data_IF_744551389684
#
_entry.id   IF_744551389684
#
_cell.length_a   1.000
_cell.length_b   1.000
_cell.length_c   1.000
_cell.angle_alpha   90.00
_cell.angle_beta   90.00
_cell.angle_gamma   90.00
#
_symmetry.space_group_name_H-M   'P 1'
#
loop_
_entity.id
_entity.type
_entity.pdbx_description
1 polymer ?
#
# COMPACT_ATOMS: atom_id res chain seq x y z
N UNK A 1 0.64 -26.58 -12.36
CA UNK A 1 -0.68 -26.62 -13.26
C UNK A 1 -1.35 -27.78 -12.59
N UNK A 2 -2.68 -27.52 -11.83
CA UNK A 2 -3.31 -28.19 -11.20
C UNK A 2 -4.79 -28.60 -12.26
N UNK A 3 -4.88 -29.71 -11.77
CA UNK A 3 -5.93 -30.79 -13.09
C UNK A 3 -7.09 -30.12 -12.40
N UNK A 4 -8.69 -30.03 -13.16
CA UNK A 4 -9.96 -29.90 -12.83
C UNK A 4 -10.84 -30.14 -13.66
N UNK A 5 -11.09 -31.48 -13.30
CA UNK A 5 -11.85 -32.15 -14.32
C UNK A 5 -10.62 -32.89 -15.17
N UNK A 6 -10.73 -32.73 -16.71
CA UNK A 6 -9.84 -33.34 -17.68
C UNK A 6 -8.89 -32.12 -18.19
N UNK A 7 -9.12 -30.63 -17.75
CA UNK A 7 -8.09 -29.51 -18.24
C UNK A 7 -7.37 -29.24 -17.21
N UNK A 8 -6.22 -28.90 -17.73
CA UNK A 8 -5.19 -28.69 -17.03
C UNK A 8 -4.83 -26.38 -16.77
N UNK A 9 -5.11 -26.15 -15.63
CA UNK A 9 -5.09 -24.97 -15.49
C UNK A 9 -3.58 -24.11 -14.65
N UNK A 10 -3.23 -22.98 -15.32
CA UNK A 10 -2.06 -22.53 -14.92
C UNK A 10 -2.45 -21.59 -13.27
N UNK A 11 -2.13 -22.23 -12.37
CA UNK A 11 -2.36 -21.28 -11.46
C UNK A 11 -1.11 -20.62 -11.04
N UNK A 12 -1.42 -19.10 -10.13
CA UNK A 12 0.01 -18.62 -9.81
C UNK A 12 0.29 -19.33 -8.74
N UNK A 13 2.03 -18.97 -8.59
CA UNK A 13 3.02 -19.73 -7.37
C UNK A 13 2.63 -18.40 -6.62
N UNK A 14 1.51 -18.21 -5.86
CA UNK A 14 1.97 -17.55 -4.98
C UNK A 14 2.46 -17.62 -3.55
N UNK A 15 3.06 -19.06 -2.94
CA UNK A 15 3.95 -18.96 -2.32
C UNK A 15 5.45 -18.53 -2.54
N UNK A 16 5.65 -18.64 -3.91
CA UNK A 16 6.81 -18.06 -4.66
C UNK A 16 6.80 -16.09 -4.48
N UNK A 17 6.09 -15.77 -4.84
CA UNK A 17 6.13 -14.25 -4.57
C UNK A 17 5.94 -13.78 -3.29
N UNK A 18 5.26 -14.36 -1.89
CA UNK A 18 5.45 -14.51 -0.25
C UNK A 18 6.62 -14.80 -0.11
N UNK A 19 7.39 -16.01 -0.77
CA UNK A 19 8.47 -16.24 -0.60
C UNK A 19 9.80 -14.93 -0.86
N UNK A 20 9.57 -14.33 -2.15
CA UNK A 20 10.12 -13.21 -2.86
C UNK A 20 10.22 -12.25 -1.80
N UNK A 21 9.00 -12.07 -0.98
CA UNK A 21 8.69 -10.67 -0.53
C UNK A 21 9.27 -10.58 0.48
N UNK A 22 9.25 -11.72 1.30
CA UNK A 22 9.59 -11.97 2.57
C UNK A 22 11.10 -11.75 2.68
N UNK A 23 12.34 -12.11 1.71
CA UNK A 23 13.66 -11.92 1.39
C UNK A 23 13.44 -10.33 1.13
N UNK A 24 13.23 -9.98 0.82
CA UNK A 24 12.95 -8.72 0.15
C UNK A 24 12.98 -8.05 1.59
N UNK A 25 11.47 -7.89 2.28
CA UNK A 25 11.43 -7.48 3.99
C UNK A 25 13.00 -7.95 4.48
N UNK A 26 13.01 -9.02 4.78
CA UNK A 26 14.44 -9.00 5.51
C UNK A 26 15.41 -8.20 5.39
N UNK A 27 16.00 -8.44 3.76
CA UNK A 27 16.95 -7.40 3.26
C UNK A 27 16.71 -6.26 3.55
N UNK A 28 15.61 -5.81 4.13
CA UNK A 28 15.06 -4.44 4.30
C UNK A 28 15.12 -3.61 5.27
N UNK A 29 14.76 -5.02 6.49
CA UNK A 29 14.93 -4.76 7.79
C UNK A 29 16.19 -5.22 8.16
N UNK A 30 17.41 -5.71 7.69
CA UNK A 30 18.76 -5.36 7.98
C UNK A 30 19.09 -4.03 7.69
N UNK A 31 19.34 -3.13 6.63
CA UNK A 31 19.47 -2.04 6.76
C UNK A 31 18.50 -0.76 7.65
N UNK A 32 17.43 -1.25 8.03
CA UNK A 32 16.55 -0.52 8.75
C UNK A 32 16.91 -0.54 10.03
N UNK A 33 17.27 -1.81 10.77
CA UNK A 33 18.06 -2.36 11.82
C UNK A 33 18.96 -0.90 12.37
N UNK A 34 20.22 -0.82 11.30
CA UNK A 34 20.77 0.26 11.68
C UNK A 34 20.71 1.65 12.05
N UNK A 35 19.33 2.24 11.02
CA UNK A 35 18.65 3.61 11.39
C UNK A 35 17.66 3.40 12.01
N UNK A 36 17.39 2.59 13.19
CA UNK A 36 16.66 2.56 14.22
C UNK A 36 16.46 3.69 15.18
N UNK A 37 15.14 4.47 15.60
CA UNK A 37 15.34 5.32 16.27
C UNK A 37 14.84 4.97 17.51
N UNK A 38 13.77 3.96 18.10
CA UNK A 38 13.60 3.59 19.40
C UNK A 38 13.65 1.80 18.64
N UNK A 39 13.87 1.21 20.24
CA UNK A 39 13.62 0.06 20.84
C UNK A 39 12.26 -0.16 19.85
N UNK A 40 11.92 -1.40 19.21
CA UNK A 40 10.77 -1.46 18.62
C UNK A 40 10.28 -1.55 17.26
N UNK A 41 11.22 -0.38 16.63
CA UNK A 41 10.96 0.54 15.32
C UNK A 41 10.80 -1.00 14.29
N UNK A 42 11.86 -1.63 14.38
CA UNK A 42 12.55 -2.78 13.58
C UNK A 42 11.27 -4.07 13.44
N UNK A 43 10.26 -4.03 14.65
CA UNK A 43 9.15 -4.98 14.61
C UNK A 43 8.04 -4.14 14.27
N UNK A 44 7.90 -2.91 14.52
CA UNK A 44 6.97 -1.87 13.48
C UNK A 44 6.78 -2.13 11.92
N UNK A 45 8.37 -1.68 11.68
CA UNK A 45 8.39 -1.86 10.12
C UNK A 45 8.35 -3.42 9.56
N UNK A 46 8.73 -4.06 10.60
CA UNK A 46 8.48 -5.87 9.69
C UNK A 46 6.76 -5.87 9.78
N UNK A 47 6.24 -5.56 10.51
CA UNK A 47 5.06 -5.90 10.45
C UNK A 47 3.96 -4.70 9.29
N UNK A 48 4.86 -3.65 9.14
CA UNK A 48 3.72 -2.80 8.08
C UNK A 48 4.29 -3.79 6.72
N UNK A 49 5.64 -3.49 6.81
CA UNK A 49 6.00 -4.41 5.14
C UNK A 49 5.08 -5.85 5.11
N UNK A 50 5.35 -6.58 6.13
CA UNK A 50 4.79 -8.15 5.79
C UNK A 50 3.40 -7.85 5.40
N UNK A 51 2.56 -7.12 6.53
CA UNK A 51 1.20 -7.05 6.20
C UNK A 51 0.54 -6.13 4.92
N UNK A 52 1.68 -5.28 4.14
CA UNK A 52 1.49 -4.62 3.27
C UNK A 52 1.48 -5.73 1.74
N UNK A 53 2.67 -6.50 1.87
CA UNK A 53 3.01 -7.24 1.24
C UNK A 53 1.54 -8.59 0.90
N UNK A 54 1.17 -8.73 2.48
CA UNK A 54 0.21 -10.15 2.77
C UNK A 54 -1.50 -9.47 1.76
N UNK A 55 -1.54 -8.42 2.56
CA UNK A 55 -2.67 -7.49 1.63
C UNK A 55 -2.88 -8.08 0.41
N UNK A 56 -1.67 -7.77 -0.45
CA UNK A 56 -2.07 -8.11 -1.97
C UNK A 56 -1.82 -8.99 -2.21
N UNK A 57 -0.90 -10.23 -1.74
CA UNK A 57 -0.35 -11.31 -2.44
C UNK A 57 -2.10 -12.01 -1.80
N UNK A 58 -2.23 -12.01 -1.35
CA UNK A 58 -3.59 -12.99 -0.71
C UNK A 58 -5.12 -12.50 -1.52
N UNK A 59 -5.27 -11.63 -2.22
CA UNK A 59 -5.51 -10.94 -3.53
C UNK A 59 -5.42 -12.07 -4.83
N UNK A 60 -4.37 -12.97 -4.43
CA UNK A 60 -4.22 -13.60 -5.69
C UNK A 60 -3.80 -14.98 -5.27
N UNK A 61 -4.38 -15.50 -4.08
CA UNK A 61 -4.99 -16.89 -3.65
C UNK A 61 -6.13 -17.36 -4.14
N UNK A 62 -6.46 -18.86 -4.29
CA UNK A 62 -7.81 -19.02 -4.74
C UNK A 62 -8.16 -19.85 -3.43
N UNK A 63 -7.11 -20.57 -2.74
CA UNK A 63 -7.52 -21.16 -1.57
C UNK A 63 -7.94 -20.90 -0.06
N UNK A 64 -8.12 -19.27 -0.19
CA UNK A 64 -8.30 -18.83 1.07
C UNK A 64 -9.80 -18.52 1.85
N UNK A 65 -9.66 -18.34 3.44
CA UNK A 65 -10.96 -18.32 3.73
C UNK A 65 -11.48 -16.85 3.19
N UNK A 66 -12.94 -16.58 2.76
CA UNK A 66 -13.51 -15.23 2.51
C UNK A 66 -14.60 -15.20 3.72
N UNK A 67 -14.63 -13.74 3.61
CA UNK A 67 -15.65 -13.43 4.76
C UNK A 67 -16.64 -12.20 4.12
N UNK A 68 -16.91 -11.62 3.65
CA UNK A 68 -17.67 -10.78 2.91
C UNK A 68 -17.87 -11.66 1.48
N UNK A 69 -18.77 -12.11 0.89
CA UNK A 69 -19.20 -12.60 -0.11
C UNK A 69 -18.14 -13.46 -0.55
N UNK A 70 -17.89 -14.43 -1.68
CA UNK A 70 -16.44 -14.24 -1.75
C UNK A 70 -14.99 -13.67 -2.62
N UNK A 71 -15.26 -12.72 -2.24
CA UNK A 71 -14.14 -11.42 -2.97
C UNK A 71 -13.41 -11.13 -1.37
N UNK A 72 -13.57 -11.15 -0.46
CA UNK A 72 -12.61 -10.30 0.20
C UNK A 72 -12.17 -11.19 1.46
N UNK A 73 -11.38 -11.35 2.07
CA UNK A 73 -10.70 -12.30 2.74
C UNK A 73 -10.12 -12.01 3.84
N UNK A 74 -10.17 -13.02 5.75
CA UNK A 74 -9.93 -12.79 6.46
C UNK A 74 -8.58 -12.26 7.12
N UNK A 75 -7.55 -13.34 6.27
CA UNK A 75 -6.01 -12.44 6.04
C UNK A 75 -5.69 -10.85 5.98
N UNK A 76 -6.83 -10.76 4.22
CA UNK A 76 -6.43 -9.25 3.77
C UNK A 76 -6.84 -8.42 4.61
N UNK A 77 -8.16 -8.15 5.54
CA UNK A 77 -8.57 -7.42 6.42
C UNK A 77 -7.93 -7.64 7.62
N UNK A 78 -6.91 -8.16 8.04
CA UNK A 78 -6.48 -8.37 9.42
C UNK A 78 -5.08 -7.62 8.71
N UNK A 79 -4.17 -8.28 7.75
CA UNK A 79 -3.39 -7.39 7.48
C UNK A 79 -3.36 -5.91 7.28
N UNK A 80 -4.40 -5.48 6.53
CA UNK A 80 -4.76 -4.36 6.52
C UNK A 80 -4.95 -3.32 7.66
N UNK A 81 -5.41 -3.87 8.81
CA UNK A 81 -5.61 -3.22 9.82
C UNK A 81 -4.57 -3.12 10.65
N UNK A 82 -4.00 -4.05 10.52
CA UNK A 82 -2.18 -4.04 11.39
C UNK A 82 -1.27 -3.05 10.87
N UNK A 83 -1.24 -3.08 9.48
CA UNK A 83 -0.55 -2.04 8.38
C UNK A 83 -0.65 -0.56 8.69
N UNK A 84 -2.32 -0.27 9.07
CA UNK A 84 -3.04 1.16 8.91
C UNK A 84 -2.77 1.48 10.99
N UNK A 85 -2.60 0.11 11.54
CA UNK A 85 -2.44 0.36 13.07
C UNK A 85 -0.74 0.69 13.26
N UNK A 86 0.13 0.74 12.43
CA UNK A 86 1.34 0.88 12.95
C UNK A 86 1.56 2.60 12.38
N UNK A 87 0.97 2.76 10.76
CA UNK A 87 0.68 4.16 10.60
C UNK A 87 0.65 5.08 11.62
N UNK A 88 -0.75 4.50 12.18
CA UNK A 88 -1.49 5.02 13.35
C UNK A 88 -0.57 5.71 14.75
N UNK A 89 0.01 4.33 14.87
CA UNK A 89 1.28 4.71 15.74
C UNK A 89 2.20 5.34 15.91
N UNK A 90 2.80 5.49 14.86
CA UNK A 90 4.04 6.13 14.29
C UNK A 90 3.60 7.68 14.39
N UNK A 91 1.95 8.13 13.82
CA UNK A 91 1.64 9.19 13.87
C UNK A 91 1.37 9.87 15.27
N UNK A 92 0.83 8.81 16.36
CA UNK A 92 0.82 9.16 17.48
C UNK A 92 2.26 9.52 18.47
N UNK A 93 3.34 8.84 17.66
CA UNK A 93 4.54 9.26 18.19
C UNK A 93 5.10 10.68 18.46
N UNK A 94 4.22 11.24 17.45
CA UNK A 94 4.51 12.52 17.11
C UNK A 94 3.12 13.82 16.85
N UNK A 95 2.47 13.45 17.94
CA UNK A 95 1.17 14.22 18.74
C UNK A 95 1.18 15.20 18.88
N UNK A 96 2.20 15.44 19.44
CA UNK A 96 2.50 17.24 20.43
C UNK A 96 3.33 17.95 19.34
N UNK A 97 2.79 17.65 18.10
CA UNK A 97 3.44 18.06 16.77
C UNK A 97 2.36 17.87 16.01
N UNK A 98 1.39 18.28 16.28
CA UNK A 98 0.00 17.80 15.46
C UNK A 98 0.32 19.09 14.46
N UNK A 99 0.23 18.72 12.72
CA UNK A 99 0.09 20.03 11.96
C UNK A 99 -0.34 19.47 10.40
N UNK A 100 -1.09 19.88 9.74
CA UNK A 100 -1.14 19.61 8.59
C UNK A 100 -0.32 18.87 7.83
N UNK A 101 0.76 19.16 8.05
CA UNK A 101 1.86 18.08 7.34
C UNK A 101 2.20 16.82 8.19
N UNK A 102 1.57 16.47 9.00
CA UNK A 102 1.60 15.70 9.79
C UNK A 102 0.38 14.82 9.69
N UNK A 103 -0.80 15.31 9.47
CA UNK A 103 -2.12 15.07 9.41
C UNK A 103 -2.51 13.94 7.72
N UNK A 104 -1.49 14.88 6.98
CA UNK A 104 -1.80 14.36 5.62
C UNK A 104 -1.42 13.16 5.41
N UNK A 105 0.13 12.30 5.61
CA UNK A 105 0.21 10.98 5.80
C UNK A 105 -0.88 10.30 6.15
N UNK A 106 -1.34 10.42 7.54
CA UNK A 106 -2.48 9.75 7.56
C UNK A 106 -3.53 9.48 7.16
N UNK A 107 -3.97 10.71 6.32
CA UNK A 107 -5.37 10.32 6.00
C UNK A 107 -5.21 9.97 4.55
N UNK A 108 -3.86 9.96 3.66
CA UNK A 108 -3.19 8.95 2.53
C UNK A 108 -3.64 7.96 3.03
N UNK A 109 -2.82 7.21 3.58
CA UNK A 109 -2.85 6.19 4.43
C UNK A 109 -4.29 4.95 4.60
N UNK A 110 -5.10 6.07 5.24
CA UNK A 110 -6.82 5.46 5.13
C UNK A 110 -6.65 5.02 3.65
N UNK A 111 -6.88 6.31 2.79
CA UNK A 111 -7.01 6.50 1.46
C UNK A 111 -6.37 4.85 0.66
N UNK A 112 -5.10 4.90 1.03
CA UNK A 112 -4.53 3.59 0.58
C UNK A 112 -5.65 2.37 0.71
N UNK A 113 -5.87 2.25 2.10
CA UNK A 113 -6.52 0.71 2.41
C UNK A 113 -7.88 0.85 1.41
N UNK A 114 -8.73 2.42 1.41
CA UNK A 114 -10.18 2.22 0.97
C UNK A 114 -10.27 2.00 -0.42
N UNK A 115 -8.72 2.13 -1.57
CA UNK A 115 -8.29 1.85 -2.73
C UNK A 115 -8.20 0.84 -2.78
N UNK A 116 -7.57 -0.49 -1.95
CA UNK A 116 -7.25 -1.59 -2.01
C UNK A 116 -8.45 -2.30 -1.72
N UNK A 117 -9.47 -2.24 -1.05
CA UNK A 117 -10.61 -3.02 -0.87
C UNK A 117 -11.30 -3.01 -2.33
N UNK A 118 -11.56 -1.58 -2.42
CA UNK A 118 -12.34 -0.95 -3.90
C UNK A 118 -11.80 -2.11 -4.98
N UNK A 119 -10.76 -2.13 -5.05
CA UNK A 119 -10.01 -3.04 -6.27
C UNK A 119 -10.54 -4.83 -6.38
N UNK A 120 -10.32 -5.12 -4.25
CA UNK A 120 -11.14 -6.55 -4.31
C UNK A 120 -12.53 -6.56 -4.65
N UNK A 121 -13.73 -5.61 -4.45
CA UNK A 121 -14.82 -5.86 -4.69
C UNK A 121 -14.83 -5.82 -6.06
N UNK A 122 -13.91 -4.91 -7.11
CA UNK A 122 -14.11 -4.99 -8.39
C UNK A 122 -13.65 -5.86 -9.24
N UNK A 123 -13.04 -7.33 -8.07
CA UNK A 123 -12.55 -7.98 -9.00
C UNK A 123 -14.12 -9.50 -8.55
N UNK A 124 -14.69 -9.03 -8.06
CA UNK A 124 -15.65 -9.78 -7.74
C UNK A 124 -17.13 -9.72 -8.16
N UNK A 125 -17.02 -8.99 -9.80
CA UNK A 125 -18.09 -8.84 -10.57
C UNK A 125 -18.77 -7.61 -10.06
N UNK A 126 -18.26 -6.71 -9.51
CA UNK A 126 -18.57 -5.17 -9.62
C UNK A 126 -18.52 -3.98 -10.75
N UNK A 127 -18.04 -4.85 -11.90
CA UNK A 127 -17.29 -3.52 -12.92
C UNK A 127 -17.57 -2.55 -12.84
N UNK A 128 -18.77 -1.84 -12.68
CA UNK A 128 -19.18 -0.55 -11.83
C UNK A 128 -18.11 0.50 -11.38
N UNK A 129 -17.57 -0.52 -10.14
CA UNK A 129 -16.48 0.11 -9.43
C UNK A 129 -15.51 0.42 -9.85
N UNK A 130 -15.18 0.08 -10.96
CA UNK A 130 -13.71 0.33 -11.93
C UNK A 130 -14.14 1.91 -11.88
N UNK A 131 -14.54 2.63 -12.38
CA UNK A 131 -14.17 4.15 -12.35
C UNK A 131 -14.15 4.85 -10.69
N UNK A 132 -14.90 4.21 -9.95
CA UNK A 132 -14.77 4.41 -8.57
C UNK A 132 -13.12 4.43 -7.65
N UNK A 133 -12.60 3.07 -8.21
CA UNK A 133 -11.33 2.43 -7.96
C UNK A 133 -10.42 3.95 -9.33
N UNK A 134 -10.86 4.26 -10.19
CA UNK A 134 -9.44 5.14 -11.21
C UNK A 134 -9.72 6.63 -10.36
N UNK A 135 -10.85 6.67 -9.45
CA UNK A 135 -11.02 7.55 -8.84
C UNK A 135 -10.16 7.80 -7.49
N UNK A 136 -10.44 6.79 -7.25
CA UNK A 136 -9.44 6.38 -6.15
C UNK A 136 -7.90 6.69 -6.18
N UNK A 137 -7.57 6.44 -7.03
CA UNK A 137 -6.05 6.33 -7.80
C UNK A 137 -5.56 7.68 -7.76
N UNK A 138 -6.75 8.34 -8.75
CA UNK A 138 -6.78 9.77 -8.62
C UNK A 138 -6.43 10.65 -7.39
N UNK A 139 -7.04 10.58 -6.56
CA UNK A 139 -7.04 10.80 -5.23
C UNK A 139 -6.01 10.32 -4.56
N UNK A 140 -5.43 9.42 -4.70
CA UNK A 140 -4.08 9.06 -3.92
C UNK A 140 -2.83 9.82 -4.98
N UNK A 141 -2.86 9.91 -6.20
CA UNK A 141 -1.97 10.75 -6.37
C UNK A 141 -1.98 12.61 -6.00
N UNK A 142 -2.85 13.22 -5.54
CA UNK A 142 -3.22 13.92 -5.09
C UNK A 142 -3.14 14.34 -3.64
N UNK A 143 -3.06 13.21 -2.77
CA UNK A 143 -2.64 13.24 -1.78
C UNK A 143 -1.03 13.39 -1.54
N UNK A 144 -0.43 13.00 -2.34
CA UNK A 144 1.01 12.28 -2.25
C UNK A 144 1.38 13.97 -2.94
N UNK A 145 0.82 14.51 -4.19
CA UNK A 145 1.21 15.73 -4.54
C UNK A 145 0.97 17.17 -3.06
N UNK A 146 0.16 16.83 -2.31
CA UNK A 146 -0.36 17.45 -1.31
C UNK A 146 0.77 17.96 0.06
N UNK A 147 0.74 16.12 -0.27
CA UNK A 147 2.21 15.48 1.13
C UNK A 147 3.69 16.57 0.86
N UNK A 148 4.14 16.52 -0.43
CA UNK A 148 5.21 17.45 -1.38
C UNK A 148 5.05 18.57 -0.91
N UNK A 149 4.27 19.76 -1.46
CA UNK A 149 3.88 20.93 -1.12
C UNK A 149 3.68 21.29 0.33
N UNK A 150 2.29 20.27 1.00
CA UNK A 150 2.84 20.82 2.81
C UNK A 150 4.54 20.90 3.39
N UNK A 151 5.03 19.65 2.72
CA UNK A 151 6.47 19.26 3.41
C UNK A 151 6.95 20.82 2.97
N UNK A 152 7.26 20.97 1.82
CA UNK A 152 8.41 22.34 1.00
C UNK A 152 7.91 23.05 2.10
N UNK A 153 6.33 23.96 2.18
CA UNK A 153 5.79 25.13 2.54
C UNK A 153 6.43 24.61 4.25
N UNK A 154 6.40 23.43 4.95
CA UNK A 154 6.50 23.47 6.36
C UNK A 154 8.24 23.71 6.56
N UNK A 155 8.86 22.70 5.81
CA UNK A 155 10.48 23.08 5.78
C UNK A 155 11.30 24.31 5.05
N UNK A 156 10.13 24.75 4.29
CA UNK A 156 10.92 26.44 3.35
C UNK A 156 11.85 25.90 2.46
N UNK A 157 11.88 24.65 1.80
CA UNK A 157 12.91 24.06 1.27
C UNK A 157 12.20 22.83 0.16
N UNK A 158 12.33 22.74 -0.93
CA UNK A 158 12.20 21.32 -1.58
C UNK A 158 13.40 20.64 -1.03
N UNK A 159 13.21 19.34 -0.39
CA UNK A 159 13.79 18.27 -0.07
C UNK A 159 13.68 17.07 -1.21
N UNK A 160 14.57 16.75 -2.00
CA UNK A 160 14.35 15.66 -2.84
C UNK A 160 14.42 14.40 -1.95
N UNK A 161 15.38 14.45 -1.14
CA UNK A 161 15.25 12.52 -0.07
C UNK A 161 13.63 12.52 0.64
N UNK A 162 12.67 13.27 0.50
CA UNK A 162 11.55 13.42 0.99
C UNK A 162 10.41 13.06 -0.45
N UNK A 163 10.88 13.90 -1.71
CA UNK A 163 10.14 14.33 -2.91
C UNK A 163 10.51 12.71 -3.50
N UNK A 164 11.57 12.52 -3.41
CA UNK A 164 11.73 11.20 -4.75
C UNK A 164 11.13 9.78 -4.88
N UNK A 165 11.09 9.31 -3.79
CA UNK A 165 10.15 8.13 -3.38
C UNK A 165 8.79 8.34 -3.45
N UNK A 166 8.35 9.47 -3.15
CA UNK A 166 6.96 9.55 -3.39
C UNK A 166 6.55 10.18 -5.19
N UNK A 167 7.33 10.70 -5.24
CA UNK A 167 7.80 10.68 -7.12
C UNK A 167 7.85 9.83 -7.99
N UNK A 168 8.29 9.13 -7.00
CA UNK A 168 8.83 7.82 -8.20
C UNK A 168 7.40 6.69 -8.09
N UNK A 169 6.38 6.59 -6.87
CA UNK A 169 5.40 6.51 -7.06
C UNK A 169 4.21 7.18 -7.50
N UNK A 170 4.32 8.27 -7.39
CA UNK A 170 3.39 9.45 -8.14
C UNK A 170 3.30 9.17 -9.39
N UNK A 171 5.14 8.71 -10.51
CA UNK A 171 4.83 7.93 -11.34
C UNK A 171 4.46 6.85 -11.70
N UNK A 172 4.40 5.83 -10.81
CA UNK A 172 3.57 4.54 -11.03
C UNK A 172 2.12 4.94 -11.09
N UNK A 173 1.51 5.72 -10.02
CA UNK A 173 -0.04 6.00 -10.06
C UNK A 173 -0.58 6.33 -11.42
N UNK A 174 0.24 7.40 -11.77
CA UNK A 174 -0.27 8.39 -13.67
C UNK A 174 -0.01 7.05 -14.59
N UNK A 175 0.83 6.42 -14.51
CA UNK A 175 0.86 5.17 -15.38
C UNK A 175 -0.53 3.71 -15.17
N UNK A 176 -0.65 3.69 -14.02
CA UNK A 176 -1.55 3.07 -14.21
C UNK A 176 -2.96 3.86 -14.62
N UNK A 177 -3.65 5.02 -14.10
CA UNK A 177 -4.69 6.01 -14.47
C UNK A 177 -4.37 5.74 -15.98
N UNK A 178 -2.61 5.89 -16.62
CA UNK A 178 -3.10 6.08 -18.02
C UNK A 178 -3.73 4.75 -18.59
N UNK A 179 -3.01 3.80 -18.29
CA UNK A 179 -3.32 2.20 -18.12
C UNK A 179 -4.64 1.78 -18.38
N UNK A 180 -5.40 2.52 -17.35
CA UNK A 180 -6.63 2.63 -16.85
C UNK A 180 -7.43 2.96 -18.40
N UNK A 181 -7.32 4.01 -18.71
CA UNK A 181 -8.01 4.45 -19.88
C UNK A 181 -8.49 3.55 -20.92
N UNK A 182 -10.27 2.95 -21.29
CA UNK A 182 -10.39 1.97 -22.12
C UNK A 182 -10.45 0.60 -21.79
N UNK A 183 -10.07 0.71 -20.15
CA UNK A 183 -10.35 -1.03 -19.99
C UNK A 183 -11.13 -1.68 -18.83
N UNK A 184 -12.30 -0.67 -19.07
CA UNK A 184 -13.73 -0.63 -18.29
C UNK A 184 -14.61 -2.00 -18.35
N UNK A 185 -14.26 -2.53 -19.50
CA UNK A 185 -14.82 -3.67 -19.63
C UNK A 185 -14.01 -5.00 -20.14
N UNK A 186 -12.50 -5.23 -19.25
CA UNK A 186 -11.58 -6.36 -19.76
C UNK A 186 -11.10 -6.77 -18.34
N UNK A 187 -11.45 -8.06 -18.62
CA UNK A 187 -10.79 -8.78 -16.77
C UNK A 187 -9.33 -8.51 -16.76
N UNK A 188 -9.45 -8.12 -15.62
CA UNK A 188 -8.01 -7.02 -15.36
C UNK A 188 -7.75 -7.13 -13.93
N UNK A 189 -7.02 -9.13 -13.88
CA UNK A 189 -7.10 -9.06 -12.01
C UNK A 189 -5.84 -8.77 -12.20
N UNK A 190 -4.82 -8.71 -13.13
CA UNK A 190 -3.11 -7.97 -13.41
C UNK A 190 -3.99 -6.30 -12.93
N UNK A 191 -4.38 -5.83 -13.39
CA UNK A 191 -4.23 -4.23 -13.02
C UNK A 191 -5.09 -3.67 -12.16
N UNK A 192 -6.18 -4.43 -11.07
CA UNK A 192 -6.33 -4.31 -9.74
C UNK A 192 -4.85 -4.72 -8.49
N UNK A 193 -4.27 -5.67 -8.93
CA UNK A 193 -2.93 -6.14 -8.48
C UNK A 193 -2.26 -5.23 -8.43
N UNK A 194 -1.51 -4.79 -9.74
CA UNK A 194 -1.23 -3.29 -9.81
C UNK A 194 -1.34 -2.45 -8.76
N UNK A 195 -2.32 -1.78 -9.39
CA UNK A 195 -3.15 -0.69 -8.60
C UNK A 195 -2.63 -1.49 -6.38
N UNK A 196 -3.46 -2.14 -6.10
CA UNK A 196 -3.21 -2.28 -5.24
C UNK A 196 -1.93 -2.54 -4.31
N UNK A 197 -1.12 -2.84 -5.58
CA UNK A 197 0.71 -2.99 -5.36
C UNK A 197 1.03 -1.13 -4.91
N UNK A 198 0.60 0.17 -5.74
CA UNK A 198 0.46 1.32 -5.54
C UNK A 198 0.45 1.43 -4.67
N UNK A 199 -0.99 1.32 -3.90
CA UNK A 199 -1.74 1.69 -2.67
C UNK A 199 -0.77 1.53 -1.66
N UNK A 200 -0.38 -0.37 -2.03
CA UNK A 200 0.60 -0.14 -0.83
C UNK A 200 1.58 -0.12 -0.44
N UNK A 201 2.46 0.21 -1.39
CA UNK A 201 3.84 1.15 -1.73
C UNK A 201 3.35 2.56 -1.38
N UNK A 202 2.45 3.57 -1.68
CA UNK A 202 2.48 4.37 -0.48
C UNK A 202 2.01 4.44 0.62
N UNK A 203 1.41 3.52 1.02
CA UNK A 203 1.13 3.38 2.50
C UNK A 203 2.52 2.83 3.72
N UNK A 204 3.21 2.68 3.01
CA UNK A 204 4.57 2.04 3.56
C UNK A 204 5.61 4.11 3.75
N UNK A 205 5.51 4.36 2.27
CA UNK A 205 5.62 5.64 2.28
C UNK A 205 5.15 6.78 3.21
N UNK A 206 3.99 6.53 3.57
CA UNK A 206 3.32 7.09 4.54
C UNK A 206 4.21 6.68 6.22
N UNK A 207 3.88 5.41 6.11
CA UNK A 207 4.85 5.10 7.54
C UNK A 207 6.41 5.57 7.48
N UNK A 208 6.93 5.54 6.33
CA UNK A 208 8.30 6.17 6.42
C UNK A 208 8.33 7.45 6.85
N UNK A 209 7.64 8.39 6.26
CA UNK A 209 7.38 9.81 6.44
C UNK A 209 7.20 10.14 8.01
N UNK A 210 6.29 9.54 8.34
CA UNK A 210 5.95 9.23 10.23
C UNK A 210 7.15 9.26 10.53
N UNK A 211 7.53 8.37 10.60
CA UNK A 211 8.67 7.39 11.65
C UNK A 211 10.28 8.19 11.41
N UNK A 212 10.47 8.39 10.18
CA UNK A 212 11.96 9.21 10.04
C UNK A 212 12.23 10.76 9.51
N UNK A 213 11.12 11.21 8.63
CA UNK A 213 11.52 12.78 8.46
C UNK A 213 10.75 13.63 9.67
N UNK A 214 9.52 13.44 9.53
CA UNK A 214 8.48 14.00 10.95
C UNK A 214 9.00 13.91 12.35
N UNK A 215 9.69 12.99 12.32
CA UNK A 215 9.95 12.50 13.70
C UNK A 215 11.28 13.22 13.91
N UNK A 216 11.10 14.18 15.23
CA UNK A 216 12.23 15.02 15.61
C UNK A 216 13.48 14.42 15.86
N UNK A 217 14.48 14.65 15.39
CA UNK A 217 16.01 14.34 16.42
C UNK A 217 16.42 14.47 17.87
N UNK A 218 16.12 13.38 18.63
CA UNK A 218 16.30 13.77 19.51
C UNK A 218 17.75 13.93 20.05
#
# INVERSE_FOLDING_TARGET
EIPVGDVWYWHMATFFYEFCWDMFVFVLLMVIRNHRRRKGDVFCWYLLLYCSGRTVIEGLRNDSLTFISEFVRISQILSAVAALGVVIYFFLRIRDRISVVTVAPLVSAVLCIVVTFLGEFERGAYSFLFTFSQIGLAALLISQIAIIILWTADSGRFDLRVAAPLLADGLFLVGLLIAGLGRANEDNTYYVTLRQCAAMIQLILCGWLLCYPLYPKV
#
